data_IF_139291882420
#
_entry.id   IF_139291882420
#
_cell.length_a   1.000
_cell.length_b   1.000
_cell.length_c   1.000
_cell.angle_alpha   90.00
_cell.angle_beta   90.00
_cell.angle_gamma   90.00
#
_symmetry.space_group_name_H-M   'P 1'
#
loop_
_entity.id
_entity.type
_entity.pdbx_description
1 polymer ?
#
# COMPACT_ATOMS: atom_id res chain seq x y z
N UNK A 1 -4.54 15.59 -26.58
CA UNK A 1 -5.47 16.09 -27.52
C UNK A 1 -6.35 14.55 -27.21
N UNK A 2 -7.63 15.24 -26.47
CA UNK A 2 -8.56 13.59 -26.16
C UNK A 2 -9.45 14.14 -27.44
N UNK A 3 -9.61 12.73 -28.12
CA UNK A 3 -11.24 12.35 -28.88
C UNK A 3 -12.21 11.51 -28.46
N UNK A 4 -13.16 12.14 -27.68
CA UNK A 4 -14.50 11.52 -27.31
C UNK A 4 -15.40 11.00 -27.97
N UNK A 5 -15.40 9.87 -29.06
CA UNK A 5 -16.36 9.76 -30.41
C UNK A 5 -17.66 9.78 -29.19
N UNK A 6 -18.59 10.63 -29.35
CA UNK A 6 -20.09 10.51 -29.22
C UNK A 6 -21.15 10.29 -30.39
N UNK A 7 -21.51 9.43 -30.66
CA UNK A 7 -22.12 9.26 -32.10
C UNK A 7 -23.49 9.65 -32.33
N UNK A 8 -23.33 10.67 -32.61
CA UNK A 8 -24.06 12.19 -33.21
C UNK A 8 -22.96 13.18 -33.87
N UNK A 9 -23.61 13.61 -35.13
CA UNK A 9 -22.54 14.11 -36.03
C UNK A 9 -22.31 15.88 -35.66
N UNK A 10 -21.56 16.10 -34.43
CA UNK A 10 -21.61 17.34 -33.78
C UNK A 10 -20.43 17.65 -33.35
N UNK A 11 -19.44 18.50 -34.35
CA UNK A 11 -17.55 18.66 -34.14
C UNK A 11 -18.04 20.09 -33.02
N UNK A 12 -18.03 19.80 -31.59
CA UNK A 12 -17.89 20.31 -30.76
C UNK A 12 -16.26 20.91 -30.72
N UNK A 13 -15.54 22.09 -31.16
CA UNK A 13 -14.56 22.64 -30.75
C UNK A 13 -14.38 23.32 -30.04
N UNK A 14 -13.59 22.98 -28.47
CA UNK A 14 -13.22 23.41 -27.30
C UNK A 14 -12.21 24.70 -28.11
N UNK A 15 -12.56 25.57 -27.59
CA UNK A 15 -11.65 27.32 -27.74
C UNK A 15 -10.87 27.57 -26.80
N UNK A 16 -9.62 27.36 -26.79
CA UNK A 16 -8.81 27.64 -25.65
C UNK A 16 -9.10 29.15 -25.28
N UNK A 17 -10.23 30.07 -23.96
CA UNK A 17 -10.00 30.63 -23.85
C UNK A 17 -10.66 30.31 -22.49
N UNK A 18 -10.11 29.80 -21.56
CA UNK A 18 -10.09 30.46 -19.95
C UNK A 18 -8.88 31.76 -19.78
N UNK A 19 -10.03 32.67 -19.23
CA UNK A 19 -9.39 33.85 -18.64
C UNK A 19 -8.39 33.96 -17.90
N UNK A 20 -7.56 34.69 -17.47
CA UNK A 20 -6.76 34.62 -16.99
C UNK A 20 -7.03 34.70 -15.51
N UNK A 21 -8.48 35.57 -15.54
CA UNK A 21 -9.29 35.47 -14.06
C UNK A 21 -10.23 34.83 -13.53
N UNK A 22 -10.50 33.30 -14.68
CA UNK A 22 -10.41 32.34 -13.50
C UNK A 22 -9.42 31.66 -13.13
N UNK A 23 -8.31 31.03 -13.96
CA UNK A 23 -7.23 30.62 -13.33
C UNK A 23 -6.85 31.16 -11.94
N UNK A 24 -6.96 32.86 -11.82
CA UNK A 24 -6.68 33.25 -10.37
C UNK A 24 -7.23 32.87 -9.57
N UNK A 25 -8.96 32.83 -9.99
CA UNK A 25 -9.93 32.30 -8.78
C UNK A 25 -9.79 31.04 -8.48
N UNK A 26 -9.17 30.04 -9.57
CA UNK A 26 -8.97 28.66 -8.79
C UNK A 26 -7.78 28.64 -7.44
N UNK A 27 -6.67 29.11 -8.27
CA UNK A 27 -5.35 29.73 -7.31
C UNK A 27 -5.37 30.39 -5.98
N UNK A 28 -7.06 31.02 -5.89
CA UNK A 28 -7.07 31.63 -4.43
C UNK A 28 -8.02 30.61 -4.12
N UNK A 29 -8.92 30.17 -4.52
CA UNK A 29 -9.98 28.84 -4.08
C UNK A 29 -8.86 27.92 -3.02
N UNK A 30 -7.71 27.67 -4.25
CA UNK A 30 -6.50 26.34 -4.11
C UNK A 30 -5.62 27.15 -2.55
N UNK A 31 -5.47 28.16 -2.78
CA UNK A 31 -4.90 29.03 -1.65
C UNK A 31 -6.12 29.33 0.19
N UNK A 32 -7.02 29.34 -0.23
CA UNK A 32 -8.34 29.05 0.93
C UNK A 32 -8.13 27.84 1.92
N UNK A 33 -7.56 26.72 0.82
CA UNK A 33 -7.70 25.66 2.12
C UNK A 33 -6.55 25.41 2.86
N UNK A 34 -5.56 26.48 3.04
CA UNK A 34 -4.36 26.55 4.33
C UNK A 34 -5.64 26.69 5.46
N UNK A 35 -6.03 26.05 5.75
CA UNK A 35 -7.36 26.31 7.01
C UNK A 35 -6.71 25.56 8.26
N UNK A 36 -5.55 25.81 8.90
CA UNK A 36 -5.58 24.82 10.32
C UNK A 36 -4.76 23.95 9.93
N UNK A 37 -3.77 24.12 10.77
CA UNK A 37 -2.56 22.77 11.29
C UNK A 37 -3.44 22.63 12.44
N UNK A 38 -4.64 21.54 12.51
CA UNK A 38 -5.39 20.89 13.24
C UNK A 38 -4.29 19.79 13.65
N UNK A 39 -3.73 20.29 14.85
CA UNK A 39 -2.68 19.16 15.65
C UNK A 39 -3.45 17.97 15.99
N UNK A 40 -3.55 16.78 15.21
CA UNK A 40 -4.21 15.81 15.12
C UNK A 40 -3.70 14.65 16.27
N UNK A 41 -3.88 14.48 17.13
CA UNK A 41 -3.65 13.86 18.41
C UNK A 41 -4.59 12.24 18.67
N UNK A 42 -3.74 11.13 19.38
CA UNK A 42 -4.24 10.61 19.81
C UNK A 42 -5.27 11.62 20.96
N UNK A 43 -6.37 11.47 21.17
CA UNK A 43 -7.42 11.65 21.90
C UNK A 43 -8.20 10.65 22.76
N UNK A 44 -8.26 10.86 24.40
CA UNK A 44 -8.97 9.72 25.02
C UNK A 44 -8.04 8.97 25.56
N UNK A 45 -6.88 9.40 25.70
CA UNK A 45 -6.24 8.14 26.81
C UNK A 45 -6.35 8.30 28.34
N UNK A 46 -6.03 7.63 29.30
CA UNK A 46 -6.20 7.39 30.17
C UNK A 46 -4.83 8.74 30.96
N UNK A 47 -5.91 9.61 31.80
CA UNK A 47 -4.70 10.20 32.68
C UNK A 47 -4.85 9.47 34.54
N UNK A 48 -3.86 10.57 34.76
CA UNK A 48 -3.52 10.71 36.47
C UNK A 48 -3.75 11.48 36.97
N UNK A 49 -4.52 11.18 38.09
CA UNK A 49 -5.20 12.73 38.70
C UNK A 49 -5.33 12.19 40.37
N UNK A 50 -4.44 12.72 41.02
CA UNK A 50 -4.42 13.67 42.51
C UNK A 50 -5.84 14.12 42.92
N UNK A 51 -6.44 13.75 43.95
CA UNK A 51 -8.23 14.60 44.52
C UNK A 51 -7.53 14.69 45.94
N UNK A 52 -6.50 15.12 46.40
CA UNK A 52 -6.02 15.11 48.06
C UNK A 52 -5.32 17.19 47.85
N UNK A 53 -5.57 18.14 46.27
CA UNK A 53 -5.12 19.00 46.20
C UNK A 53 -5.89 19.91 45.10
N UNK A 54 -7.34 18.87 44.60
CA UNK A 54 -7.97 19.61 42.98
C UNK A 54 -6.98 19.15 42.37
N UNK A 55 -8.15 18.85 41.38
CA UNK A 55 -8.55 18.23 40.01
C UNK A 55 -7.46 18.39 38.52
N UNK A 56 -5.74 18.06 39.54
CA UNK A 56 -5.33 18.27 38.33
C UNK A 56 -5.15 16.87 37.15
N UNK A 57 -5.49 16.78 36.45
CA UNK A 57 -5.16 15.64 35.40
C UNK A 57 -3.67 15.66 34.73
N UNK A 58 -2.81 14.73 34.94
CA UNK A 58 -1.59 14.61 34.48
C UNK A 58 -1.58 13.79 33.12
N UNK A 59 -1.51 14.44 32.21
CA UNK A 59 -1.22 13.54 30.41
C UNK A 59 0.21 13.72 30.19
N UNK A 60 1.53 12.75 30.90
CA UNK A 60 2.49 12.49 30.18
C UNK A 60 2.77 12.10 28.54
N UNK A 61 3.94 12.73 27.91
CA UNK A 61 4.89 13.69 28.41
C UNK A 61 4.72 15.01 29.24
N UNK A 62 3.31 15.48 28.79
CA UNK A 62 3.53 17.10 28.60
C UNK A 62 3.42 17.49 30.30
N UNK A 63 3.28 16.51 31.00
CA UNK A 63 3.24 17.00 32.60
C UNK A 63 4.46 16.07 33.08
N UNK A 64 5.98 16.06 32.51
CA UNK A 64 6.62 15.25 33.51
C UNK A 64 6.98 15.63 34.44
N UNK A 65 5.91 15.28 36.12
CA UNK A 65 6.98 15.53 37.03
C UNK A 65 7.06 13.89 37.57
N UNK A 66 8.61 13.41 37.64
CA UNK A 66 8.26 12.35 38.66
C UNK A 66 7.89 12.71 39.95
N UNK A 67 6.15 12.49 40.35
CA UNK A 67 5.67 13.27 41.38
C UNK A 67 6.47 12.11 42.42
N UNK A 68 7.55 12.75 42.99
CA UNK A 68 7.95 12.23 44.42
C UNK A 68 6.99 12.60 45.57
N UNK A 69 6.43 11.82 46.21
CA UNK A 69 5.65 12.09 47.55
C UNK A 69 6.19 11.26 48.67
N UNK A 70 6.12 12.04 49.70
CA UNK A 70 7.04 11.75 50.68
C UNK A 70 5.98 11.20 51.84
N UNK A 71 4.70 10.27 51.60
CA UNK A 71 3.85 9.73 52.16
C UNK A 71 2.82 9.06 51.51
N UNK A 72 1.99 8.35 52.19
CA UNK A 72 1.34 7.83 51.07
C UNK A 72 0.17 8.23 50.41
N UNK A 73 0.21 8.16 49.27
CA UNK A 73 -1.01 8.68 48.18
C UNK A 73 -1.93 7.71 47.51
N UNK A 74 -2.62 8.15 46.90
CA UNK A 74 -3.68 7.00 45.89
C UNK A 74 -4.21 7.99 44.57
N UNK A 75 -3.53 8.00 43.62
CA UNK A 75 -4.12 8.22 42.47
C UNK A 75 -5.16 7.52 41.54
N UNK A 76 -5.91 8.11 41.18
CA UNK A 76 -6.82 8.06 40.45
C UNK A 76 -6.22 7.70 39.07
N UNK A 77 -7.05 6.28 38.26
CA UNK A 77 -6.57 6.54 36.80
C UNK A 77 -7.90 6.85 35.96
N UNK A 78 -8.09 7.74 34.99
CA UNK A 78 -9.03 8.10 34.54
C UNK A 78 -9.15 7.78 33.12
N UNK A 79 -10.28 7.41 32.28
CA UNK A 79 -10.13 6.92 30.63
C UNK A 79 -10.22 8.37 30.16
N UNK A 80 -10.12 8.44 29.01
CA UNK A 80 -11.07 9.66 28.01
C UNK A 80 -10.48 11.12 28.33
N UNK A 81 -9.23 11.63 28.96
CA UNK A 81 -8.70 12.30 29.16
C UNK A 81 -7.57 13.26 28.64
N UNK A 82 -6.69 12.37 28.40
CA UNK A 82 -5.59 12.66 27.60
C UNK A 82 -5.54 12.65 26.39
N UNK A 83 -4.47 13.44 25.71
CA UNK A 83 -4.45 13.87 24.40
C UNK A 83 -2.54 13.51 23.91
N UNK A 84 -2.31 12.66 23.26
CA UNK A 84 -1.27 12.26 22.88
C UNK A 84 -0.74 12.56 21.69
N UNK A 85 0.81 13.06 21.84
CA UNK A 85 1.21 13.58 20.31
C UNK A 85 2.32 13.01 19.62
N UNK A 86 2.66 12.39 18.41
CA UNK A 86 3.53 12.11 17.92
C UNK A 86 3.85 12.66 16.50
N UNK A 87 5.23 12.89 15.86
CA UNK A 87 5.88 12.78 14.53
C UNK A 87 6.22 11.72 13.70
N UNK A 88 5.81 10.48 14.95
CA UNK A 88 6.35 9.38 14.01
C UNK A 88 5.28 8.68 13.39
N UNK A 89 5.35 7.49 12.85
CA UNK A 89 4.69 6.39 12.33
C UNK A 89 4.32 4.89 12.98
N UNK A 90 3.06 4.46 13.03
CA UNK A 90 3.04 2.83 13.20
C UNK A 90 3.86 2.37 11.87
N UNK A 91 4.13 0.80 12.55
CA UNK A 91 4.80 0.26 11.59
C UNK A 91 4.47 -0.69 10.41
N UNK A 92 3.06 -0.42 11.12
CA UNK A 92 2.19 -0.99 9.83
C UNK A 92 0.52 -0.50 9.61
N UNK A 93 -0.08 -0.24 8.96
CA UNK A 93 -1.27 0.57 9.26
C UNK A 93 -2.32 -0.56 9.87
N UNK A 94 -2.95 -0.12 10.79
CA UNK A 94 -3.60 -1.79 11.52
C UNK A 94 -4.19 -0.86 12.65
N UNK A 95 -5.15 -1.66 13.49
CA UNK A 95 -5.78 -1.30 14.71
C UNK A 95 -4.89 -1.62 16.05
N UNK A 96 -4.65 -0.74 16.81
CA UNK A 96 -4.03 -0.47 17.60
C UNK A 96 -4.77 -0.07 19.04
N UNK A 97 -3.83 -0.69 20.18
CA UNK A 97 -4.45 0.06 21.67
C UNK A 97 -3.61 0.61 22.12
N UNK A 98 -4.18 1.74 22.63
CA UNK A 98 -3.45 3.18 23.96
C UNK A 98 -3.45 2.38 24.96
N UNK A 99 -2.11 1.99 25.44
CA UNK A 99 -1.79 1.19 26.70
C UNK A 99 -0.86 2.65 28.00
N UNK A 100 -1.85 2.38 28.85
CA UNK A 100 -0.98 3.14 29.62
C UNK A 100 -0.15 2.12 30.64
N UNK A 101 1.58 2.32 31.34
CA UNK A 101 1.73 1.37 32.04
C UNK A 101 2.29 2.65 33.71
N UNK A 102 1.87 2.23 34.37
CA UNK A 102 1.99 3.17 35.93
C UNK A 102 3.15 2.58 36.09
N UNK A 103 4.14 2.54 36.92
CA UNK A 103 5.56 2.02 36.99
C UNK A 103 5.59 3.08 38.47
N UNK A 104 6.09 2.06 39.43
CA UNK A 104 5.86 2.22 40.95
C UNK A 104 7.06 2.03 41.57
N UNK A 105 7.76 2.59 42.60
CA UNK A 105 9.23 2.46 43.31
C UNK A 105 9.07 1.24 44.20
N UNK A 106 7.51 0.53 44.04
CA UNK A 106 7.29 -1.06 44.42
C UNK A 106 7.94 -2.26 43.86
N UNK A 107 7.90 -1.61 42.44
CA UNK A 107 8.16 -2.45 41.19
C UNK A 107 6.56 -2.90 40.64
N UNK A 108 5.70 -2.33 40.93
CA UNK A 108 4.55 -3.15 40.40
C UNK A 108 4.05 -1.91 39.00
N UNK A 109 3.39 -3.04 37.78
CA UNK A 109 3.49 -2.19 36.78
C UNK A 109 1.90 -1.93 36.44
N UNK A 110 1.07 -1.82 36.86
CA UNK A 110 -0.34 -1.38 36.32
C UNK A 110 -0.33 -1.19 35.12
N UNK A 111 -1.47 -1.42 34.58
CA UNK A 111 -1.30 -1.42 32.91
C UNK A 111 -2.76 -1.08 32.59
N UNK A 112 -3.43 0.20 32.11
CA UNK A 112 -4.32 0.23 31.71
C UNK A 112 -4.76 0.69 30.22
N UNK A 113 -5.85 -0.32 29.19
CA UNK A 113 -5.98 -0.35 27.73
C UNK A 113 -7.01 0.71 27.51
N UNK A 114 -7.09 1.03 26.05
CA UNK A 114 -8.39 1.58 25.52
C UNK A 114 -8.91 0.50 24.70
N UNK A 115 -10.17 0.64 23.96
CA UNK A 115 -10.27 -0.46 22.67
C UNK A 115 -9.75 0.33 21.90
N UNK A 116 -9.24 -1.08 20.94
CA UNK A 116 -8.45 -0.53 19.46
C UNK A 116 -9.27 0.20 18.45
N UNK A 117 -8.15 1.25 17.77
CA UNK A 117 -8.06 2.36 16.96
C UNK A 117 -7.68 1.98 16.01
N UNK A 118 -8.03 1.72 14.66
CA UNK A 118 -7.45 2.22 13.06
C UNK A 118 -6.10 3.05 13.67
N UNK A 119 -4.92 2.99 13.07
CA UNK A 119 -3.79 3.79 12.63
C UNK A 119 -3.40 3.76 11.24
N UNK A 120 -3.52 4.92 10.81
CA UNK A 120 -2.67 4.72 8.73
C UNK A 120 -1.42 4.51 9.35
N UNK A 121 -0.65 3.95 8.77
CA UNK A 121 1.27 3.83 8.81
C UNK A 121 1.86 4.58 8.10
N UNK A 122 1.01 4.81 6.93
CA UNK A 122 1.53 6.23 5.83
C UNK A 122 1.52 7.68 6.39
N UNK A 123 1.10 7.39 7.26
CA UNK A 123 0.50 9.02 8.04
C UNK A 123 1.40 9.27 9.39
N UNK A 124 1.81 10.07 9.98
CA UNK A 124 2.37 10.27 11.09
C UNK A 124 1.31 10.16 12.41
N UNK A 125 1.25 10.41 13.62
CA UNK A 125 0.21 10.12 14.34
C UNK A 125 -0.56 11.54 14.41
N UNK A 126 0.59 12.56 14.32
CA UNK A 126 0.56 14.34 14.43
C UNK A 126 -0.63 14.12 13.04
N UNK A 127 -0.84 13.84 11.98
CA UNK A 127 -1.41 13.75 10.53
C UNK A 127 -3.05 13.54 10.24
N UNK A 128 -3.15 12.14 11.58
CA UNK A 128 -4.34 11.90 11.91
C UNK A 128 -5.16 11.86 13.11
N UNK A 129 -6.54 12.12 13.07
CA UNK A 129 -7.45 12.52 14.01
C UNK A 129 -7.78 10.90 14.99
N UNK A 130 -6.98 10.78 15.89
CA UNK A 130 -7.48 9.10 16.18
C UNK A 130 -8.08 9.31 17.68
N UNK A 131 -9.52 8.57 17.80
CA UNK A 131 -9.81 8.99 19.45
C UNK A 131 -9.96 7.53 19.73
N UNK A 132 -9.30 7.55 20.80
CA UNK A 132 -9.33 6.28 21.53
C UNK A 132 -10.34 6.23 22.32
N UNK A 133 -11.03 5.31 22.71
CA UNK A 133 -12.21 5.22 23.91
C UNK A 133 -12.25 3.75 24.48
N UNK A 134 -12.55 4.19 25.48
CA UNK A 134 -12.82 2.99 26.91
C UNK A 134 -11.86 2.88 27.31
N UNK A 135 -11.85 2.04 28.02
CA UNK A 135 -10.74 1.58 29.08
C UNK A 135 -11.26 2.32 30.48
N UNK A 136 -11.09 0.95 31.56
CA UNK A 136 -11.39 1.10 32.82
C UNK A 136 -10.70 2.05 33.90
N UNK A 137 -11.84 2.62 34.76
CA UNK A 137 -10.68 3.35 35.71
C UNK A 137 -10.43 2.87 36.67
N UNK A 138 -9.74 3.29 37.50
CA UNK A 138 -8.82 2.23 38.64
C UNK A 138 -7.95 3.02 39.47
N UNK A 139 -7.55 2.90 40.73
CA UNK A 139 -6.63 2.99 41.86
C UNK A 139 -5.44 2.48 41.72
N UNK A 140 -4.01 3.25 41.90
CA UNK A 140 -2.68 3.16 42.23
C UNK A 140 -2.54 3.85 43.61
N UNK A 141 -1.84 2.61 44.36
CA UNK A 141 -2.02 3.23 46.05
C UNK A 141 -0.32 3.11 45.99
N UNK A 142 -0.08 4.53 46.50
CA UNK A 142 1.61 4.28 47.28
C UNK A 142 1.86 4.12 48.72
N UNK A 143 2.03 3.04 49.34
CA UNK A 143 2.05 2.79 50.49
C UNK A 143 2.86 3.60 51.47
N UNK A 144 4.02 4.73 50.82
CA UNK A 144 4.73 4.93 51.94
C UNK A 144 5.67 6.33 50.76
N UNK A 145 6.68 6.55 51.11
CA UNK A 145 7.79 7.28 49.98
C UNK A 145 8.13 6.90 48.93
N UNK A 146 7.71 7.14 47.59
CA UNK A 146 7.71 6.80 46.47
C UNK A 146 8.06 7.72 45.34
N UNK A 147 8.30 7.36 44.12
CA UNK A 147 7.61 8.07 43.02
C UNK A 147 6.46 7.29 42.12
N UNK A 148 5.75 7.89 40.96
CA UNK A 148 4.82 7.36 40.07
C UNK A 148 5.73 8.08 39.07
N UNK A 149 6.00 7.19 38.03
CA UNK A 149 6.01 7.81 35.99
C UNK A 149 4.95 6.71 35.44
N UNK A 150 4.59 7.40 34.50
CA UNK A 150 3.37 6.50 33.61
C UNK A 150 3.97 6.75 31.84
N UNK A 151 4.22 5.54 31.37
CA UNK A 151 4.38 5.72 29.96
C UNK A 151 3.46 5.53 29.09
N UNK A 152 3.14 5.80 28.02
CA UNK A 152 2.03 5.43 27.25
C UNK A 152 2.78 4.52 25.94
N UNK A 153 1.99 3.39 25.10
CA UNK A 153 2.31 2.62 23.98
C UNK A 153 1.18 2.59 23.31
N UNK A 154 1.29 2.05 21.91
CA UNK A 154 0.77 1.24 20.79
C UNK A 154 0.97 0.05 21.21
N UNK A 155 -0.07 -0.36 21.17
CA UNK A 155 -0.02 -2.08 21.25
C UNK A 155 -0.57 -2.49 20.15
N UNK A 156 0.14 -3.21 18.88
CA UNK A 156 -0.17 -3.94 17.86
C UNK A 156 -1.22 -5.34 18.13
N UNK A 157 -1.50 -6.00 17.41
CA UNK A 157 -2.69 -7.45 17.16
C UNK A 157 -1.88 -8.12 17.55
N UNK A 158 -0.70 -8.45 17.31
CA UNK A 158 0.53 -9.29 17.84
C UNK A 158 1.13 -9.09 19.34
N UNK A 159 0.51 -8.00 19.92
CA UNK A 159 1.03 -7.61 21.06
C UNK A 159 2.86 -7.17 21.52
N UNK A 160 2.73 -6.56 20.55
CA UNK A 160 4.13 -5.84 19.96
C UNK A 160 3.70 -4.36 20.69
N UNK A 161 4.30 -3.80 21.42
CA UNK A 161 4.41 -2.40 22.50
C UNK A 161 5.87 -1.72 21.43
N UNK A 162 4.89 -0.48 20.95
CA UNK A 162 5.50 0.48 20.68
C UNK A 162 5.67 2.11 21.34
N UNK A 163 6.48 2.22 22.07
CA UNK A 163 6.52 3.55 22.70
C UNK A 163 6.44 4.95 22.12
N UNK A 164 4.99 5.60 22.52
CA UNK A 164 4.89 6.80 21.75
C UNK A 164 6.06 7.74 22.45
N UNK A 165 6.80 8.13 21.64
CA UNK A 165 7.74 9.49 21.96
C UNK A 165 6.88 10.56 21.66
N UNK A 166 7.10 11.28 23.06
CA UNK A 166 6.73 13.00 22.53
C UNK A 166 7.02 13.51 21.79
N UNK A 167 7.10 14.57 21.38
CA UNK A 167 8.01 15.97 21.02
C UNK A 167 9.63 16.38 20.68
N UNK A 168 9.98 15.48 21.19
CA UNK A 168 11.59 15.10 21.14
C UNK A 168 12.44 15.30 22.67
N UNK A 169 11.91 15.71 23.15
CA UNK A 169 13.04 15.82 24.41
C UNK A 169 13.20 15.74 25.83
N UNK A 170 12.22 14.88 26.19
CA UNK A 170 11.79 14.24 27.68
C UNK A 170 12.11 12.82 27.73
N UNK A 171 13.31 12.03 27.58
CA UNK A 171 13.99 10.63 27.11
C UNK A 171 13.81 10.26 28.91
N UNK A 172 12.71 9.61 29.31
CA UNK A 172 12.84 9.13 30.42
C UNK A 172 13.24 7.65 30.44
N UNK A 173 14.19 7.08 30.16
CA UNK A 173 15.02 6.43 30.28
C UNK A 173 14.43 4.85 30.41
N UNK A 174 13.38 4.92 31.57
CA UNK A 174 12.58 4.20 32.08
C UNK A 174 11.57 3.81 30.90
N UNK A 175 11.07 4.00 30.02
CA UNK A 175 9.70 4.21 29.53
C UNK A 175 10.12 3.50 28.14
N UNK A 176 11.39 4.00 27.73
CA UNK A 176 12.36 3.52 26.74
C UNK A 176 12.90 2.20 26.94
N UNK A 177 13.23 1.73 27.85
CA UNK A 177 14.21 0.10 28.66
C UNK A 177 13.19 -0.88 27.98
N UNK A 178 13.37 -1.31 26.93
CA UNK A 178 12.99 -3.13 26.49
C UNK A 178 11.77 -2.94 25.33
N UNK A 179 11.90 -1.40 24.81
CA UNK A 179 10.62 -1.30 24.33
C UNK A 179 10.71 -0.67 22.63
N UNK A 180 10.54 -0.95 21.50
CA UNK A 180 10.58 -0.37 20.37
C UNK A 180 9.73 0.92 20.09
N UNK A 181 10.61 1.82 19.46
CA UNK A 181 10.42 2.95 19.52
C UNK A 181 9.40 3.20 18.23
N UNK A 182 8.42 4.29 17.79
CA UNK A 182 7.63 4.07 16.71
C UNK A 182 8.41 4.96 15.93
N UNK A 183 9.06 4.51 14.45
CA UNK A 183 9.59 4.61 13.31
C UNK A 183 9.41 6.11 12.68
N UNK A 184 10.38 6.98 12.44
CA UNK A 184 10.66 8.28 12.18
C UNK A 184 10.19 8.54 10.75
N UNK A 185 9.85 7.04 10.43
CA UNK A 185 9.50 7.31 8.65
C UNK A 185 8.25 6.88 8.37
N UNK A 186 7.65 7.22 7.71
CA UNK A 186 6.42 6.06 7.05
C UNK A 186 6.91 4.95 6.53
N UNK A 187 6.01 3.68 6.91
CA UNK A 187 6.43 2.30 6.37
C UNK A 187 6.69 2.12 4.71
N UNK A 188 7.47 1.57 4.30
CA UNK A 188 7.09 1.60 2.92
C UNK A 188 6.21 0.73 2.60
N UNK A 189 4.95 1.34 1.61
CA UNK A 189 4.27 0.77 1.10
C UNK A 189 3.67 -0.81 0.46
N UNK A 190 2.89 -1.39 0.87
CA UNK A 190 2.71 -3.12 0.29
C UNK A 190 2.25 -2.99 -1.19
N UNK A 191 3.79 -2.98 -1.71
CA UNK A 191 3.13 -2.75 -3.25
C UNK A 191 2.25 -3.87 -3.87
N UNK A 192 1.27 -4.25 -4.52
CA UNK A 192 0.54 -5.28 -5.55
C UNK A 192 0.16 -4.68 -6.55
N UNK A 193 -0.02 -5.54 -7.85
CA UNK A 193 -0.43 -5.69 -9.24
C UNK A 193 -1.64 -5.87 -9.02
N UNK A 194 -2.89 -6.19 -10.11
CA UNK A 194 -3.50 -7.08 -10.47
C UNK A 194 -3.70 -6.97 -11.91
N UNK A 195 -3.40 -8.17 -12.49
CA UNK A 195 -3.17 -8.26 -14.16
C UNK A 195 -4.32 -9.14 -14.67
N UNK A 196 -4.84 -8.03 -15.36
CA UNK A 196 -6.15 -8.82 -16.72
C UNK A 196 -7.06 -8.83 -15.33
N UNK A 197 -7.45 -8.27 -14.72
CA UNK A 197 -8.72 -8.20 -13.46
C UNK A 197 -8.40 -9.48 -12.90
N UNK A 198 -7.23 -10.40 -13.12
CA UNK A 198 -7.26 -11.42 -12.23
C UNK A 198 -7.70 -12.61 -13.31
N UNK A 199 -8.49 -12.10 -14.22
CA UNK A 199 -9.00 -13.21 -15.11
C UNK A 199 -7.62 -13.84 -16.41
N UNK A 200 -7.83 -14.99 -17.14
CA UNK A 200 -6.97 -15.50 -18.13
C UNK A 200 -7.43 -14.63 -19.76
N UNK A 201 -6.94 -14.48 -20.43
CA UNK A 201 -6.68 -13.82 -21.61
C UNK A 201 -6.44 -14.92 -22.49
N UNK A 202 -8.19 -14.65 -23.47
CA UNK A 202 -8.14 -15.42 -24.37
C UNK A 202 -8.18 -14.92 -25.70
N UNK A 203 -7.08 -15.22 -26.95
CA UNK A 203 -6.68 -14.85 -28.00
C UNK A 203 -7.46 -15.52 -29.32
N UNK A 204 -8.38 -15.08 -29.90
CA UNK A 204 -8.70 -16.07 -30.88
C UNK A 204 -7.98 -15.25 -32.39
N UNK A 205 -7.21 -16.35 -33.09
CA UNK A 205 -6.24 -15.69 -34.04
C UNK A 205 -7.20 -16.00 -35.76
N UNK A 206 -8.41 -16.30 -35.37
CA UNK A 206 -9.50 -16.08 -36.29
C UNK A 206 -9.53 -17.46 -37.60
N UNK A 207 -9.66 -17.49 -38.62
CA UNK A 207 -9.45 -18.81 -39.54
C UNK A 207 -8.54 -18.45 -40.23
N UNK A 208 -7.36 -18.90 -40.48
CA UNK A 208 -6.04 -18.81 -41.56
C UNK A 208 -5.98 -20.03 -42.44
N UNK A 209 -5.76 -19.83 -43.87
CA UNK A 209 -5.30 -20.37 -44.67
C UNK A 209 -3.27 -21.08 -44.62
N UNK A 210 -3.61 -22.22 -44.71
CA UNK A 210 -1.82 -22.94 -44.58
C UNK A 210 -0.96 -22.07 -45.07
N UNK A 211 -1.06 -21.63 -46.71
CA UNK A 211 -0.38 -20.87 -47.26
C UNK A 211 -0.09 -19.30 -46.96
N UNK A 212 -1.31 -18.73 -45.92
CA UNK A 212 -1.19 -16.73 -45.58
C UNK A 212 -0.54 -17.20 -44.36
N UNK A 213 -0.06 -18.03 -43.62
CA UNK A 213 0.47 -18.32 -41.74
C UNK A 213 1.83 -18.46 -42.48
N UNK A 214 2.76 -17.17 -42.11
CA UNK A 214 4.14 -16.80 -42.20
C UNK A 214 4.77 -17.70 -42.05
N UNK A 215 6.27 -18.10 -42.43
CA UNK A 215 7.09 -18.90 -41.55
C UNK A 215 8.42 -17.99 -40.80
N UNK A 216 8.01 -16.89 -40.96
CA UNK A 216 8.77 -15.65 -39.82
C UNK A 216 7.69 -14.86 -39.24
N UNK A 217 8.19 -15.22 -37.57
CA UNK A 217 7.29 -14.00 -36.80
C UNK A 217 7.49 -12.81 -37.20
N UNK A 218 6.71 -12.15 -37.11
CA UNK A 218 6.62 -10.71 -37.48
C UNK A 218 6.56 -9.93 -39.15
N UNK A 219 6.30 -11.30 -40.02
CA UNK A 219 6.01 -10.76 -41.15
C UNK A 219 4.67 -10.76 -41.70
N UNK A 220 3.97 -11.01 -40.68
CA UNK A 220 2.18 -10.88 -41.17
C UNK A 220 1.70 -10.42 -40.25
N UNK A 221 -0.02 -10.12 -40.17
CA UNK A 221 -0.54 -10.05 -39.23
C UNK A 221 -1.23 -10.40 -38.10
N UNK A 222 -0.62 -9.48 -37.30
CA UNK A 222 -0.17 -9.87 -35.53
C UNK A 222 -1.12 -9.16 -35.08
N UNK A 223 -2.15 -9.88 -34.38
CA UNK A 223 -3.30 -9.51 -32.94
C UNK A 223 -2.90 -9.00 -31.91
N UNK A 224 -2.95 -7.29 -31.70
CA UNK A 224 -2.82 -6.78 -30.19
C UNK A 224 -3.72 -6.88 -29.26
N UNK A 225 -3.53 -7.86 -28.24
CA UNK A 225 -4.11 -7.58 -26.92
C UNK A 225 -3.54 -6.63 -26.03
N UNK A 226 -4.28 -5.70 -25.20
CA UNK A 226 -4.27 -4.74 -24.22
C UNK A 226 -4.46 -5.05 -23.25
N UNK A 227 -3.97 -5.51 -22.15
CA UNK A 227 -4.07 -6.38 -20.70
C UNK A 227 -4.05 -5.14 -19.62
N UNK A 228 -5.07 -5.08 -18.77
CA UNK A 228 -5.41 -4.18 -17.53
C UNK A 228 -3.94 -4.41 -16.67
N UNK A 229 -3.48 -3.62 -16.12
CA UNK A 229 -2.40 -3.65 -14.62
C UNK A 229 -2.62 -2.89 -13.88
N UNK A 230 -3.66 -3.19 -12.58
CA UNK A 230 -3.73 -2.08 -11.75
C UNK A 230 -2.83 -1.89 -10.60
N UNK A 231 -2.10 -1.26 -10.05
CA UNK A 231 -1.12 -1.54 -9.14
C UNK A 231 -1.64 -0.14 -7.44
N UNK A 232 -1.04 -0.89 -6.63
CA UNK A 232 -1.84 -0.07 -5.36
C UNK A 232 -0.24 -0.07 -4.46
N UNK A 233 0.20 1.04 -3.93
CA UNK A 233 1.34 1.23 -3.27
C UNK A 233 2.53 1.40 -3.42
N UNK A 234 2.12 2.26 -4.58
CA UNK A 234 3.26 2.92 -5.44
C UNK A 234 3.88 2.26 -6.75
N UNK A 235 5.13 2.80 -7.36
CA UNK A 235 5.49 2.27 -8.42
C UNK A 235 6.17 0.36 -8.31
N UNK A 236 6.04 -0.06 -9.25
CA UNK A 236 6.29 -1.67 -9.44
C UNK A 236 7.02 -2.00 -10.19
N UNK A 237 8.17 -2.53 -9.88
CA UNK A 237 8.79 -3.02 -11.14
C UNK A 237 9.09 -4.50 -11.09
N UNK A 238 8.88 -4.98 -11.87
CA UNK A 238 8.41 -6.32 -12.61
C UNK A 238 9.23 -6.94 -13.94
N UNK A 239 9.84 -8.05 -13.41
CA UNK A 239 10.32 -9.15 -14.67
C UNK A 239 8.98 -10.26 -15.31
N UNK A 240 9.00 -9.61 -16.47
CA UNK A 240 7.78 -10.67 -17.33
C UNK A 240 8.55 -11.38 -18.05
N UNK A 241 7.87 -13.12 -18.11
CA UNK A 241 8.56 -13.77 -18.81
C UNK A 241 7.43 -15.14 -18.81
N UNK A 242 7.65 -15.44 -20.53
CA UNK A 242 6.52 -16.30 -20.89
C UNK A 242 7.04 -17.68 -20.08
N UNK A 243 5.94 -18.54 -19.92
CA UNK A 243 6.30 -20.10 -19.68
C UNK A 243 5.39 -20.68 -20.56
N UNK A 244 5.87 -21.51 -21.66
CA UNK A 244 5.11 -22.41 -22.37
C UNK A 244 6.10 -23.97 -23.12
N UNK A 245 5.33 -24.16 -23.63
CA UNK A 245 6.03 -25.43 -24.41
C UNK A 245 6.82 -25.04 -25.60
N UNK A 246 7.81 -24.60 -26.22
CA UNK A 246 8.45 -24.37 -27.29
C UNK A 246 8.07 -25.25 -28.51
N UNK A 247 8.39 -24.60 -29.56
CA UNK A 247 8.33 -24.67 -31.09
C UNK A 247 9.14 -23.98 -31.57
N UNK A 248 10.44 -24.31 -32.46
CA UNK A 248 11.52 -23.62 -33.45
C UNK A 248 10.77 -22.89 -34.70
N UNK A 249 10.38 -21.81 -34.54
CA UNK A 249 10.40 -21.28 -36.06
C UNK A 249 11.37 -20.16 -36.89
N UNK A 250 11.74 -20.80 -37.68
CA UNK A 250 13.23 -20.12 -37.87
C UNK A 250 14.40 -19.92 -36.65
N UNK A 251 14.89 -18.92 -36.60
CA UNK A 251 15.47 -18.70 -35.52
C UNK A 251 15.14 -18.16 -33.72
N UNK A 252 13.30 -18.23 -33.99
CA UNK A 252 12.56 -17.77 -33.00
C UNK A 252 11.84 -18.81 -32.21
N UNK A 253 11.30 -18.81 -31.19
CA UNK A 253 10.74 -19.76 -30.78
C UNK A 253 9.14 -19.34 -30.95
N UNK A 254 8.03 -20.10 -30.96
CA UNK A 254 6.65 -19.91 -30.64
C UNK A 254 5.88 -21.03 -30.31
N UNK A 255 4.92 -20.15 -29.09
CA UNK A 255 3.91 -21.61 -28.18
C UNK A 255 3.85 -22.93 -29.50
N UNK A 256 4.23 -24.12 -29.05
CA UNK A 256 3.20 -25.09 -29.40
C UNK A 256 1.76 -25.29 -29.30
N UNK A 257 1.18 -25.37 -30.90
CA UNK A 257 -0.20 -25.55 -30.69
C UNK A 257 -0.43 -27.11 -30.88
N UNK A 258 -1.58 -27.55 -30.85
CA UNK A 258 -2.08 -29.05 -31.36
C UNK A 258 -2.05 -29.53 -32.89
N UNK A 259 -1.85 -28.24 -33.39
CA UNK A 259 -1.55 -28.73 -34.72
C UNK A 259 -0.36 -28.84 -35.10
N UNK A 260 0.55 -29.68 -35.95
CA UNK A 260 1.33 -30.01 -35.79
C UNK A 260 1.97 -29.29 -37.11
N UNK A 261 3.50 -28.57 -36.91
CA UNK A 261 3.86 -27.59 -37.87
C UNK A 261 3.63 -25.82 -37.85
N UNK A 262 2.48 -26.21 -36.90
CA UNK A 262 2.34 -24.71 -36.43
C UNK A 262 2.35 -23.85 -35.08
N UNK A 263 2.46 -23.01 -34.86
CA UNK A 263 3.01 -22.48 -33.67
C UNK A 263 2.12 -20.99 -33.36
N UNK A 264 2.14 -20.27 -32.17
CA UNK A 264 1.67 -19.08 -31.67
C UNK A 264 2.83 -18.41 -31.40
N UNK A 265 3.38 -17.09 -31.81
CA UNK A 265 4.10 -16.68 -31.70
C UNK A 265 3.47 -15.20 -30.84
N UNK A 266 3.97 -14.73 -30.08
CA UNK A 266 3.86 -13.98 -28.30
C UNK A 266 4.90 -12.62 -28.23
N UNK A 267 4.17 -11.29 -28.96
CA UNK A 267 5.57 -10.28 -28.81
C UNK A 267 5.01 -9.33 -27.95
N UNK A 268 6.55 -8.27 -27.57
CA UNK A 268 6.31 -7.38 -26.47
C UNK A 268 6.74 -6.45 -27.07
N UNK A 269 6.82 -5.24 -27.67
CA UNK A 269 7.45 -4.25 -28.06
C UNK A 269 8.33 -4.38 -29.45
N UNK A 270 7.41 -5.43 -30.34
CA UNK A 270 8.12 -5.84 -31.53
C UNK A 270 8.92 -6.73 -31.44
N UNK A 271 9.18 -7.48 -30.13
CA UNK A 271 10.17 -8.72 -29.85
C UNK A 271 9.59 -10.02 -29.90
N UNK A 272 9.92 -10.98 -30.62
CA UNK A 272 9.20 -12.28 -30.19
C UNK A 272 9.72 -12.46 -28.86
N UNK A 273 8.46 -13.10 -27.70
CA UNK A 273 9.21 -13.41 -26.53
C UNK A 273 9.26 -14.88 -26.47
N UNK A 274 10.77 -15.39 -26.22
CA UNK A 274 10.92 -17.00 -25.98
C UNK A 274 10.92 -17.00 -24.44
N UNK A 275 10.42 -18.32 -23.81
CA UNK A 275 9.97 -18.62 -22.90
C UNK A 275 11.80 -18.37 -21.47
N UNK A 276 12.88 -18.01 -22.31
CA UNK A 276 14.38 -17.61 -21.37
C UNK A 276 14.38 -15.84 -21.85
N UNK A 277 13.57 -15.47 -22.32
CA UNK A 277 13.69 -13.79 -22.06
C UNK A 277 12.85 -13.40 -20.46
N UNK A 278 13.61 -12.88 -20.37
CA UNK A 278 12.91 -12.18 -19.26
C UNK A 278 13.68 -10.45 -19.78
N UNK A 279 11.72 -9.65 -19.19
CA UNK A 279 11.67 -8.34 -20.12
C UNK A 279 11.22 -7.37 -18.48
N UNK A 280 12.31 -6.45 -18.46
CA UNK A 280 11.80 -5.66 -17.44
C UNK A 280 10.26 -5.05 -17.35
N UNK A 281 9.64 -4.21 -16.69
CA UNK A 281 7.75 -3.59 -16.96
C UNK A 281 8.25 -2.95 -16.07
N UNK A 282 7.78 -1.41 -16.13
CA UNK A 282 7.42 -0.80 -14.84
C UNK A 282 5.96 -0.31 -14.84
N UNK A 283 5.16 -0.17 -14.03
CA UNK A 283 3.77 0.00 -13.71
C UNK A 283 3.73 0.85 -12.66
N UNK A 284 3.11 2.40 -12.79
CA UNK A 284 2.90 2.93 -11.74
C UNK A 284 1.90 3.04 -10.79
N UNK A 285 1.35 3.56 -9.71
CA UNK A 285 -0.01 2.86 -8.68
C UNK A 285 -1.37 3.96 -9.59
N UNK A 286 -2.57 2.91 -9.81
CA UNK A 286 -3.16 3.14 -10.25
C UNK A 286 -3.05 2.26 -11.86
N UNK A 287 -3.75 2.96 -12.99
CA UNK A 287 -4.14 1.66 -13.94
C UNK A 287 -2.86 2.35 -15.07
N UNK A 288 -2.75 1.45 -15.26
CA UNK A 288 -1.39 0.59 -16.32
C UNK A 288 -2.47 0.00 -17.36
N UNK A 289 -1.16 -0.27 -18.77
CA UNK A 289 -1.64 -1.29 -19.64
C UNK A 289 -0.55 -1.83 -20.47
N UNK A 290 -0.48 -3.01 -20.20
CA UNK A 290 0.65 -3.97 -21.07
C UNK A 290 0.26 -4.46 -22.05
N UNK A 291 0.95 -4.58 -23.53
CA UNK A 291 0.39 -4.76 -24.86
C UNK A 291 0.96 -6.23 -25.32
N UNK A 292 0.23 -7.42 -25.74
CA UNK A 292 1.01 -8.18 -26.21
C UNK A 292 0.19 -8.25 -28.30
N UNK A 293 1.15 -8.81 -28.77
CA UNK A 293 0.59 -9.22 -29.98
C UNK A 293 1.00 -10.68 -30.06
N UNK A 294 -0.12 -11.33 -30.79
CA UNK A 294 -0.31 -12.57 -31.59
C UNK A 294 -0.56 -12.82 -32.41
N UNK A 295 0.43 -13.83 -33.01
CA UNK A 295 0.63 -14.53 -34.20
C UNK A 295 0.61 -15.46 -34.67
N UNK A 296 -0.17 -16.78 -35.78
CA UNK A 296 -0.31 -17.37 -36.35
C UNK A 296 1.31 -17.74 -36.77
N UNK A 297 2.03 -18.52 -36.69
CA UNK A 297 3.50 -19.10 -37.64
C UNK A 297 3.39 -20.42 -37.64
N UNK A 298 4.30 -20.67 -38.85
CA UNK A 298 4.28 -22.53 -39.47
C UNK A 298 5.53 -22.16 -39.42
N UNK A 299 5.97 -23.63 -39.25
CA UNK A 299 7.64 -23.96 -39.22
C UNK A 299 8.23 -24.55 -40.83
N UNK A 300 8.98 -23.78 -41.32
CA UNK A 300 9.42 -23.88 -42.86
C UNK A 300 10.00 -25.18 -43.40
N UNK A 301 10.38 -25.74 -42.43
CA UNK A 301 10.77 -27.43 -42.35
C UNK A 301 9.42 -28.41 -42.50
N UNK A 302 8.23 -27.90 -42.76
CA UNK A 302 7.07 -29.01 -42.58
C UNK A 302 6.32 -28.26 -43.74
N UNK A 303 6.31 -29.68 -44.84
CA UNK A 303 5.33 -28.99 -45.86
C UNK A 303 4.11 -28.57 -45.46
N UNK A 304 3.69 -28.24 -46.55
CA UNK A 304 2.19 -26.99 -46.20
C UNK A 304 0.91 -28.55 -46.14
N UNK A 305 1.32 -29.13 -47.09
CA UNK A 305 -0.02 -30.93 -47.18
C UNK A 305 0.47 -31.72 -45.65
N UNK A 306 1.10 -31.30 -44.87
CA UNK A 306 1.46 -31.60 -44.12
C UNK A 306 0.86 -31.36 -42.51
N UNK A 307 0.54 -29.66 -42.74
CA UNK A 307 -0.17 -29.08 -41.67
C UNK A 307 -1.36 -29.60 -41.85
N UNK A 308 -2.20 -30.25 -40.48
CA UNK A 308 -3.41 -30.93 -40.42
C UNK A 308 -4.58 -29.40 -40.52
N UNK A 309 -5.72 -29.43 -41.14
CA UNK A 309 -6.71 -28.17 -41.37
C UNK A 309 -7.12 -28.69 -39.70
N UNK A 310 -8.13 -27.92 -39.40
CA UNK A 310 -9.07 -27.87 -38.60
C UNK A 310 -8.48 -27.02 -37.40
N UNK A 311 -9.13 -26.73 -36.50
CA UNK A 311 -9.34 -25.94 -35.13
C UNK A 311 -7.82 -25.94 -34.22
N UNK A 312 -7.17 -25.19 -33.96
CA UNK A 312 -6.14 -25.63 -32.94
C UNK A 312 -6.18 -24.60 -32.03
N UNK A 313 -5.36 -24.76 -30.95
CA UNK A 313 -5.21 -24.65 -29.72
C UNK A 313 -3.90 -23.84 -29.11
N UNK A 314 -3.36 -23.67 -28.43
CA UNK A 314 -2.16 -22.86 -27.55
C UNK A 314 -1.85 -22.44 -26.71
N UNK A 315 -1.56 -22.86 -25.34
CA UNK A 315 -1.66 -22.67 -24.23
C UNK A 315 -0.34 -21.90 -23.63
N UNK A 316 -0.12 -20.31 -23.00
CA UNK A 316 0.90 -19.95 -22.57
C UNK A 316 0.64 -19.24 -20.96
N UNK A 317 1.93 -19.16 -20.18
CA UNK A 317 1.06 -18.82 -18.87
C UNK A 317 2.21 -17.10 -18.57
N UNK A 318 1.59 -16.10 -18.64
CA UNK A 318 2.62 -14.79 -18.33
C UNK A 318 2.78 -14.67 -16.86
N UNK A 319 4.11 -15.11 -16.43
CA UNK A 319 4.86 -15.06 -15.36
C UNK A 319 5.27 -13.55 -15.10
N UNK A 320 4.86 -12.93 -13.74
CA UNK A 320 5.38 -11.83 -13.39
C UNK A 320 5.74 -11.69 -11.69
N UNK A 321 7.67 -11.27 -11.82
CA UNK A 321 7.97 -11.47 -10.75
C UNK A 321 8.45 -9.93 -10.54
N UNK A 322 7.58 -9.66 -9.15
CA UNK A 322 7.91 -8.19 -8.47
C UNK A 322 9.51 -8.07 -7.90
N UNK A 323 10.52 -7.34 -8.50
CA UNK A 323 11.68 -6.57 -8.14
C UNK A 323 11.98 -6.46 -6.72
#
# INVERSE_FOLDING_TARGET
MFLINTGKNEKIYFSERITMLEKILLIMAATLFISGGANANITGAHSISDFANGSYNQCPPNSSGDNAFSYPVTEYIIPGRCTLSSNNYVPVSGYYTVVMIVYLSDGQKPSYSTNPVYIDGMKSINEQQIMATGGASGTVSIPGEGSIFTCYYLVDSNQQYYFITGDGVHYYGACSTGYTPLPPTPPTPTTSCIINDGSALSVSLGTLNRDEIPTVPDSGSAISKTISVVCTGGTVTANMQLNYTPISVGSNQAVKTSANGVGAAIFYSNKVLAPADVTPVNFLEGSNTLTLGFQAVRDSTVALKDIPTGAFTANAVLVMTQQ
#
